data_IF_892831684726
#
_entry.id   IF_892831684726
#
_cell.length_a   1.000
_cell.length_b   1.000
_cell.length_c   1.000
_cell.angle_alpha   90.00
_cell.angle_beta   90.00
_cell.angle_gamma   90.00
#
_symmetry.space_group_name_H-M   'P 1'
#
loop_
_entity.id
_entity.type
_entity.pdbx_description
1 polymer ?
#
# COMPACT_ATOMS: atom_id res chain seq x y z
N UNK A 1 -12.15 -29.22 -28.54
CA UNK A 1 -11.81 -27.71 -29.18
C UNK A 1 -11.18 -26.77 -27.81
N UNK A 2 -12.76 -27.27 -26.52
CA UNK A 2 -12.08 -26.54 -25.67
C UNK A 2 -11.27 -26.21 -24.77
N UNK A 3 -10.38 -27.48 -24.84
CA UNK A 3 -8.75 -27.54 -24.17
C UNK A 3 -8.29 -27.01 -24.68
N UNK A 4 -8.15 -27.12 -26.32
CA UNK A 4 -7.03 -26.25 -27.27
C UNK A 4 -6.94 -24.85 -26.86
N UNK A 5 -8.30 -24.50 -26.52
CA UNK A 5 -8.56 -22.66 -26.91
C UNK A 5 -7.99 -22.44 -25.61
N UNK A 6 -8.26 -23.13 -24.40
CA UNK A 6 -7.72 -22.56 -23.22
C UNK A 6 -6.23 -22.52 -22.92
N UNK A 7 -5.52 -23.35 -23.62
CA UNK A 7 -3.99 -23.74 -23.99
C UNK A 7 -3.57 -22.35 -24.43
N UNK A 8 -4.24 -21.84 -25.62
CA UNK A 8 -3.99 -20.90 -26.36
C UNK A 8 -4.26 -19.45 -25.37
N UNK A 9 -5.11 -19.32 -24.97
CA UNK A 9 -5.70 -18.24 -24.01
C UNK A 9 -4.71 -18.13 -22.82
N UNK A 10 -4.53 -18.82 -22.37
CA UNK A 10 -3.17 -19.17 -21.17
C UNK A 10 -1.61 -18.97 -21.79
N UNK A 11 -1.66 -19.23 -22.91
CA UNK A 11 -0.28 -18.77 -23.50
C UNK A 11 -0.02 -16.99 -23.46
N UNK A 12 -1.20 -16.28 -24.01
CA UNK A 12 -1.24 -15.29 -24.53
C UNK A 12 -1.07 -14.30 -22.90
N UNK A 13 -1.82 -14.43 -21.92
CA UNK A 13 -1.60 -14.22 -20.72
C UNK A 13 -0.06 -14.30 -19.88
N UNK A 14 0.59 -15.47 -20.56
CA UNK A 14 2.33 -15.59 -20.01
C UNK A 14 2.99 -14.53 -21.13
N UNK A 15 2.91 -13.56 -22.28
CA UNK A 15 3.91 -13.00 -22.70
C UNK A 15 3.81 -11.63 -21.92
N UNK A 16 5.03 -11.22 -21.98
CA UNK A 16 5.61 -10.18 -21.31
C UNK A 16 4.48 -8.56 -21.19
N UNK A 17 4.50 -8.65 -23.10
CA UNK A 17 3.60 -7.86 -23.22
C UNK A 17 2.19 -7.49 -22.84
N UNK A 18 1.57 -8.47 -22.64
CA UNK A 18 0.08 -8.67 -21.84
C UNK A 18 0.17 -7.99 -20.53
N UNK A 19 0.82 -8.75 -19.93
CA UNK A 19 1.13 -7.98 -18.29
C UNK A 19 1.74 -6.60 -18.04
N UNK A 20 2.42 -6.14 -19.12
CA UNK A 20 2.41 -4.71 -19.30
C UNK A 20 1.01 -3.71 -19.77
N UNK A 21 0.21 -4.49 -19.96
CA UNK A 21 -1.08 -3.87 -20.80
C UNK A 21 -1.94 -3.38 -19.00
N UNK A 22 -1.45 -4.40 -18.27
CA UNK A 22 -2.37 -4.61 -16.56
C UNK A 22 -1.15 -3.64 -15.96
N UNK A 23 -0.46 -3.48 -15.95
CA UNK A 23 0.63 -2.48 -15.37
C UNK A 23 0.80 -1.36 -15.45
N UNK A 24 0.12 -0.70 -17.17
CA UNK A 24 -0.28 0.65 -17.78
C UNK A 24 -1.06 1.58 -16.54
N UNK A 25 -2.28 0.97 -16.46
CA UNK A 25 -3.41 1.28 -15.61
C UNK A 25 -2.61 1.42 -14.20
N UNK A 26 -2.28 0.79 -13.15
CA UNK A 26 -1.47 0.93 -12.15
C UNK A 26 -0.56 2.21 -12.25
N UNK A 27 0.09 2.75 -13.30
CA UNK A 27 1.42 3.47 -13.33
C UNK A 27 0.74 4.89 -13.22
N UNK A 28 -0.59 5.02 -14.05
CA UNK A 28 -1.03 6.16 -13.95
C UNK A 28 -2.33 6.69 -13.22
N UNK A 29 -2.41 5.09 -12.67
CA UNK A 29 -2.89 5.82 -11.43
C UNK A 29 -1.80 5.99 -10.40
N UNK A 30 -0.89 5.19 -10.13
CA UNK A 30 0.32 5.95 -9.57
C UNK A 30 0.87 7.55 -9.81
N UNK A 31 0.63 7.91 -11.09
CA UNK A 31 1.19 9.29 -11.12
C UNK A 31 0.02 10.06 -10.98
N UNK A 32 -1.41 10.12 -11.84
CA UNK A 32 -2.35 11.00 -11.02
C UNK A 32 -2.53 11.12 -9.58
N UNK A 33 -2.13 9.75 -9.04
CA UNK A 33 -2.52 10.25 -7.30
C UNK A 33 -1.02 10.57 -6.56
N UNK A 34 -0.07 10.71 -7.56
CA UNK A 34 1.24 11.58 -6.64
C UNK A 34 0.98 13.06 -6.82
N UNK A 35 0.42 13.49 -8.38
CA UNK A 35 0.02 14.79 -8.76
C UNK A 35 -1.50 15.37 -7.89
N UNK A 36 -1.90 14.35 -7.47
CA UNK A 36 -3.11 14.70 -6.72
C UNK A 36 -2.37 14.35 -4.96
N UNK A 37 -2.01 14.37 -4.63
CA UNK A 37 -1.30 14.51 -3.45
C UNK A 37 -0.19 15.86 -3.58
N UNK A 38 0.23 15.95 -4.44
CA UNK A 38 0.86 17.41 -4.65
C UNK A 38 -0.24 18.84 -4.63
N UNK A 39 -1.38 18.79 -5.58
CA UNK A 39 -2.59 19.11 -5.31
C UNK A 39 -3.08 19.66 -3.92
N UNK A 40 -3.28 18.79 -2.90
CA UNK A 40 -3.47 18.23 -1.47
C UNK A 40 -2.71 19.51 -0.84
N UNK A 41 -1.29 19.67 -1.13
CA UNK A 41 -0.62 20.15 -0.35
C UNK A 41 -0.39 21.63 -0.74
N UNK A 42 -1.17 22.26 -1.75
CA UNK A 42 -0.83 23.87 -2.28
C UNK A 42 0.25 23.71 -3.15
N UNK A 43 0.80 22.46 -3.51
CA UNK A 43 1.80 22.55 -4.44
C UNK A 43 2.28 23.16 -5.94
N UNK A 44 2.70 23.19 -6.50
CA UNK A 44 2.88 23.16 -8.08
C UNK A 44 2.36 22.00 -8.56
N UNK A 45 1.32 22.08 -9.31
CA UNK A 45 0.91 20.80 -9.91
C UNK A 45 0.87 20.91 -11.44
N UNK A 46 1.58 19.55 -12.22
CA UNK A 46 1.24 18.99 -13.31
C UNK A 46 -0.34 19.45 -14.05
N UNK A 47 -1.23 18.95 -13.25
CA UNK A 47 -2.72 18.83 -13.62
C UNK A 47 -3.62 19.16 -12.24
N UNK A 48 -3.94 20.45 -12.10
CA UNK A 48 -4.78 20.95 -10.87
C UNK A 48 -6.44 20.19 -11.25
N UNK A 49 -6.69 19.68 -10.08
CA UNK A 49 -7.98 19.02 -10.45
C UNK A 49 -8.17 18.52 -8.82
N UNK A 50 -9.63 19.01 -8.46
CA UNK A 50 -10.01 18.75 -7.17
C UNK A 50 -10.85 17.29 -7.46
N UNK A 51 -11.02 16.82 -8.29
CA UNK A 51 -11.47 15.45 -8.63
C UNK A 51 -10.64 14.71 -7.92
N UNK A 52 -9.13 14.87 -8.88
CA UNK A 52 -8.20 13.89 -8.06
C UNK A 52 -7.77 14.32 -6.69
N UNK A 53 -7.77 15.08 -6.39
CA UNK A 53 -7.33 15.21 -4.88
C UNK A 53 -8.86 14.24 -4.04
N UNK A 54 -9.75 14.30 -4.81
CA UNK A 54 -11.14 13.75 -3.57
C UNK A 54 -10.66 12.27 -3.62
N UNK A 55 -10.42 11.93 -4.66
CA UNK A 55 -10.31 10.24 -4.78
C UNK A 55 -8.72 10.08 -4.65
N UNK A 56 -7.89 11.00 -4.17
CA UNK A 56 -6.31 10.51 -3.92
C UNK A 56 -6.09 8.74 -3.40
N UNK A 57 -6.75 8.80 -2.39
CA UNK A 57 -6.40 7.61 -1.77
C UNK A 57 -7.06 6.31 -2.03
N UNK A 58 -7.66 6.24 -2.82
CA UNK A 58 -8.81 5.25 -3.49
C UNK A 58 -7.47 4.87 -4.80
N UNK A 59 -7.38 6.09 -5.31
CA UNK A 59 -5.84 5.87 -6.50
C UNK A 59 -5.17 4.94 -6.33
N UNK A 60 -4.14 5.72 -5.15
CA UNK A 60 -3.06 4.95 -4.31
C UNK A 60 -3.26 3.74 -3.99
N UNK A 61 -4.16 3.39 -3.71
CA UNK A 61 -4.64 1.93 -2.60
C UNK A 61 -5.21 1.32 -3.80
N UNK A 62 -5.91 1.12 -4.49
CA UNK A 62 -6.97 0.04 -5.38
C UNK A 62 -6.14 0.32 -6.59
N UNK A 63 -6.02 1.60 -7.39
CA UNK A 63 -6.10 2.01 -8.68
C UNK A 63 -4.49 1.37 -8.56
N UNK A 64 -3.49 1.68 -8.05
CA UNK A 64 -2.09 1.37 -8.11
C UNK A 64 -1.88 0.37 -7.05
N UNK A 65 -1.81 0.15 -5.97
CA UNK A 65 -1.61 -1.07 -4.99
C UNK A 65 -2.07 -1.68 -5.35
N UNK A 66 -3.72 -1.73 -5.21
CA UNK A 66 -4.96 -3.09 -5.46
C UNK A 66 -4.53 -3.77 -6.62
N UNK A 67 -4.25 -2.70 -7.88
CA UNK A 67 -3.50 -3.79 -9.52
C UNK A 67 -2.54 -4.38 -9.21
N UNK A 68 -1.29 -3.61 -8.46
CA UNK A 68 -0.41 -4.44 -8.91
C UNK A 68 -0.20 -5.81 -8.10
N UNK A 69 -1.16 -5.60 -6.52
CA UNK A 69 -0.79 -7.33 -5.98
C UNK A 69 -1.50 -8.17 -6.69
N UNK A 70 -3.31 -7.50 -7.27
CA UNK A 70 -4.10 -8.18 -7.97
C UNK A 70 -3.30 -9.06 -9.49
N UNK A 71 -2.63 -8.29 -10.03
CA UNK A 71 -1.98 -8.77 -11.28
C UNK A 71 -0.66 -9.68 -10.70
N UNK A 72 0.33 -9.89 -10.07
CA UNK A 72 0.87 -10.64 -9.17
C UNK A 72 0.41 -12.15 -8.77
N UNK A 73 -1.07 -11.79 -7.92
CA UNK A 73 -2.00 -13.24 -7.50
C UNK A 73 -2.57 -13.62 -9.18
N UNK A 74 -2.71 -13.07 -10.08
CA UNK A 74 -3.55 -13.39 -11.37
C UNK A 74 -2.09 -14.85 -12.12
N UNK A 75 -1.12 -13.69 -11.89
CA UNK A 75 0.32 -14.45 -12.19
C UNK A 75 0.69 -15.76 -11.77
N UNK A 76 0.34 -15.85 -10.37
CA UNK A 76 0.57 -16.64 -9.50
C UNK A 76 -0.85 -18.02 -9.86
N UNK A 77 -2.01 -18.01 -10.21
CA UNK A 77 -3.02 -18.47 -10.21
C UNK A 77 -3.00 -19.64 -11.38
N UNK A 78 -1.93 -18.39 -12.45
CA UNK A 78 -1.85 -19.08 -14.04
C UNK A 78 -2.98 -19.91 -14.78
N UNK A 79 -4.12 -18.48 -14.56
CA UNK A 79 -5.54 -18.95 -15.40
C UNK A 79 -6.06 -17.99 -16.13
N UNK A 80 -6.18 -17.73 -17.06
CA UNK A 80 -6.62 -16.46 -18.06
C UNK A 80 -7.67 -15.40 -17.10
N UNK A 81 -8.73 -16.00 -16.96
CA UNK A 81 -9.90 -15.54 -15.50
C UNK A 81 -9.36 -14.34 -14.62
N UNK A 82 -8.24 -15.10 -13.88
CA UNK A 82 -7.66 -14.02 -13.14
C UNK A 82 -6.93 -12.69 -13.11
N UNK A 83 -6.65 -12.56 -14.42
CA UNK A 83 -6.60 -11.22 -14.71
C UNK A 83 -7.46 -10.21 -15.42
N UNK A 84 -9.09 -10.80 -14.31
CA UNK A 84 -10.08 -9.87 -14.47
C UNK A 84 -9.96 -8.89 -13.30
N UNK A 85 -9.30 -9.73 -12.28
CA UNK A 85 -9.34 -8.73 -10.91
C UNK A 85 -8.37 -7.58 -11.37
N UNK A 86 -6.74 -7.44 -12.00
CA UNK A 86 -5.92 -6.40 -12.46
C UNK A 86 -6.63 -5.75 -13.10
N UNK A 87 -7.30 -6.17 -14.42
CA UNK A 87 -7.97 -5.44 -15.68
C UNK A 87 -9.37 -4.77 -14.65
N UNK A 88 -9.82 -5.04 -14.24
CA UNK A 88 -10.58 -4.28 -13.69
C UNK A 88 -10.45 -3.53 -12.68
N UNK A 89 -9.67 -3.38 -11.63
CA UNK A 89 -8.98 -2.53 -10.69
C UNK A 89 -8.19 -1.59 -11.60
N UNK A 90 -7.73 -1.66 -12.41
CA UNK A 90 -7.15 -0.94 -13.34
C UNK A 90 -7.30 -0.11 -13.44
N UNK A 91 -9.11 -0.57 -14.59
CA UNK A 91 -9.94 0.01 -15.13
C UNK A 91 -10.44 1.44 -14.27
N UNK A 92 -11.12 0.69 -13.35
CA UNK A 92 -11.57 1.35 -12.29
C UNK A 92 -10.85 2.70 -11.69
N UNK A 93 -9.33 2.31 -11.65
CA UNK A 93 -8.15 3.38 -11.26
C UNK A 93 -8.39 4.30 -12.63
N UNK A 94 -7.95 3.83 -13.80
CA UNK A 94 -8.44 5.11 -14.91
C UNK A 94 -9.42 5.82 -15.23
N UNK A 95 -10.82 5.23 -14.55
CA UNK A 95 -12.01 5.91 -14.84
C UNK A 95 -12.32 6.58 -13.46
N UNK A 96 -11.11 6.80 -12.62
CA UNK A 96 -10.94 7.75 -11.57
C UNK A 96 -10.07 8.49 -12.18
N UNK A 97 -9.26 8.50 -12.63
CA UNK A 97 -8.59 9.81 -13.34
C UNK A 97 -9.43 10.91 -14.86
N UNK A 98 -10.28 9.52 -15.30
CA UNK A 98 -10.90 10.08 -16.37
C UNK A 98 -12.22 10.95 -16.21
N UNK A 99 -12.75 11.49 -16.61
CA UNK A 99 -14.44 12.80 -16.52
C UNK A 99 -15.46 12.04 -16.54
N UNK A 100 -15.30 10.42 -15.81
CA UNK A 100 -16.09 9.89 -15.87
C UNK A 100 -17.20 9.82 -14.55
N UNK A 101 -18.35 9.86 -14.45
CA UNK A 101 -19.14 9.33 -13.69
C UNK A 101 -18.86 9.04 -12.46
N UNK A 102 -18.24 9.35 -11.19
CA UNK A 102 -17.80 8.41 -9.82
C UNK A 102 -18.69 6.94 -9.76
N UNK A 103 -19.72 6.84 -9.57
CA UNK A 103 -19.90 5.17 -9.74
C UNK A 103 -19.27 4.35 -10.63
N UNK A 104 -19.37 4.99 -11.74
CA UNK A 104 -18.68 4.19 -12.86
C UNK A 104 -17.02 3.62 -12.08
N UNK A 105 -16.66 4.33 -11.84
CA UNK A 105 -15.08 3.92 -10.79
C UNK A 105 -15.67 3.24 -9.66
N UNK A 106 -16.53 3.24 -9.06
CA UNK A 106 -16.91 2.60 -7.77
C UNK A 106 -17.32 1.08 -8.14
N UNK A 107 -18.27 1.23 -8.87
CA UNK A 107 -18.62 -0.40 -9.37
C UNK A 107 -17.54 -1.20 -10.38
N UNK A 108 -16.49 -0.23 -10.97
CA UNK A 108 -15.62 -1.14 -11.60
C UNK A 108 -14.42 -1.55 -10.33
N UNK A 109 -14.34 -0.73 -9.34
CA UNK A 109 -13.13 -1.08 -7.95
C UNK A 109 -13.92 -2.37 -7.19
N UNK A 110 -15.51 -2.03 -6.89
CA UNK A 110 -15.84 -3.50 -5.93
C UNK A 110 -16.00 -4.49 -6.89
N UNK A 111 -16.25 -4.72 -8.30
CA UNK A 111 -15.83 -5.68 -9.17
C UNK A 111 -14.44 -5.95 -8.70
N UNK A 112 -13.79 -5.17 -9.38
CA UNK A 112 -12.37 -5.79 -8.97
C UNK A 112 -12.30 -6.77 -8.18
N UNK A 113 -12.44 -5.96 -6.78
CA UNK A 113 -12.22 -6.51 -6.02
C UNK A 113 -12.57 -7.71 -5.34
N UNK A 114 -13.87 -7.95 -6.12
CA UNK A 114 -14.73 -9.13 -6.35
C UNK A 114 -14.02 -10.60 -6.72
N UNK A 115 -13.74 -9.71 -8.25
CA UNK A 115 -12.36 -10.29 -8.80
C UNK A 115 -11.61 -11.54 -8.33
N UNK A 116 -11.15 -10.23 -7.56
CA UNK A 116 -9.66 -10.65 -6.76
C UNK A 116 -9.91 -11.52 -6.02
N UNK A 117 -11.00 -11.63 -4.57
CA UNK A 117 -11.63 -12.56 -3.80
C UNK A 117 -11.79 -13.87 -4.35
N UNK A 118 -12.59 -13.98 -5.46
CA UNK A 118 -12.35 -15.19 -6.60
C UNK A 118 -10.68 -15.93 -7.01
N UNK A 119 -9.98 -15.11 -7.21
CA UNK A 119 -8.47 -15.50 -7.42
C UNK A 119 -8.26 -16.56 -5.95
N UNK A 120 -8.11 -15.63 -5.07
CA UNK A 120 -7.72 -16.25 -3.70
C UNK A 120 -7.97 -17.22 -3.13
N UNK A 121 -10.29 -17.64 -3.72
CA UNK A 121 -10.25 -18.62 -3.48
C UNK A 121 -10.29 -19.72 -4.52
N UNK A 122 -9.86 -19.77 -5.18
CA UNK A 122 -8.80 -20.64 -6.35
C UNK A 122 -7.53 -21.07 -5.94
N UNK A 123 -6.70 -19.68 -5.34
CA UNK A 123 -5.31 -20.57 -5.06
C UNK A 123 -5.71 -21.52 -3.71
N UNK A 124 -6.88 -20.72 -3.03
CA UNK A 124 -6.39 -21.26 -1.46
C UNK A 124 -6.64 -22.66 -1.74
N UNK A 125 -8.00 -23.07 -2.51
CA UNK A 125 -8.62 -24.35 -2.98
C UNK A 125 -7.43 -25.46 -3.14
N UNK A 126 -6.51 -25.03 -3.94
CA UNK A 126 -5.45 -25.63 -4.30
C UNK A 126 -4.24 -25.22 -3.57
N UNK A 127 -3.80 -24.43 -2.62
CA UNK A 127 -2.70 -25.11 -1.38
C UNK A 127 -3.13 -25.55 -0.20
N UNK A 128 -4.77 -25.07 0.09
CA UNK A 128 -5.12 -24.90 1.37
C UNK A 128 -4.17 -24.43 3.02
N UNK A 129 -3.75 -23.04 1.98
CA UNK A 129 -2.21 -22.39 3.02
C UNK A 129 -3.06 -21.55 3.61
N UNK A 130 -3.38 -21.17 5.00
CA UNK A 130 -3.58 -20.47 5.93
C UNK A 130 -2.78 -18.64 5.64
N UNK A 131 -2.20 -18.94 5.04
CA UNK A 131 -1.54 -17.44 4.56
C UNK A 131 -2.07 -17.04 3.47
N UNK A 132 -2.69 -17.64 2.16
CA UNK A 132 -3.54 -17.37 1.51
C UNK A 132 -5.37 -16.91 1.85
N UNK A 133 -5.09 -17.79 2.78
CA UNK A 133 -6.95 -17.08 3.43
C UNK A 133 -6.55 -15.94 4.20
N UNK A 134 -5.61 -15.88 5.20
CA UNK A 134 -5.25 -14.62 5.31
C UNK A 134 -5.26 -12.90 4.31
N UNK A 135 -4.48 -13.56 3.43
CA UNK A 135 -4.77 -12.93 2.04
C UNK A 135 -6.06 -12.85 1.86
N UNK A 136 -7.03 -13.37 1.33
CA UNK A 136 -8.40 -13.47 0.93
C UNK A 136 -9.39 -12.53 1.91
N UNK A 137 -8.68 -12.64 3.08
CA UNK A 137 -9.63 -11.86 4.15
C UNK A 137 -9.49 -10.20 3.85
N UNK A 138 -7.80 -10.34 3.36
CA UNK A 138 -7.65 -8.84 3.47
C UNK A 138 -8.20 -8.55 2.14
N UNK A 139 -8.26 -9.19 0.97
CA UNK A 139 -9.21 -8.44 -0.47
C UNK A 139 -10.64 -8.24 0.07
N UNK A 140 -10.92 -8.66 1.28
CA UNK A 140 -12.62 -8.93 1.45
C UNK A 140 -12.97 -7.59 2.03
N UNK A 141 -11.42 -7.15 2.80
CA UNK A 141 -11.82 -5.81 3.38
C UNK A 141 -11.38 -4.62 2.66
N UNK A 142 -10.39 -4.74 1.34
CA UNK A 142 -10.64 -3.74 0.29
C UNK A 142 -11.81 -3.83 -0.97
N UNK A 143 -12.80 -5.19 -0.44
CA UNK A 143 -13.85 -5.18 -1.22
C UNK A 143 -15.42 -4.12 0.07
N UNK A 144 -15.20 -4.26 1.02
CA UNK A 144 -15.63 -3.27 2.16
C UNK A 144 -15.91 -1.92 1.84
N UNK A 145 -14.27 -1.95 1.93
CA UNK A 145 -13.94 -0.82 1.84
C UNK A 145 -14.22 -0.11 0.33
N UNK A 146 -14.36 -0.78 -0.66
CA UNK A 146 -14.83 -0.08 -2.05
C UNK A 146 -16.38 0.00 -2.18
N UNK A 147 -16.94 -1.04 -1.48
CA UNK A 147 -18.63 -1.01 -1.68
C UNK A 147 -19.11 0.05 -0.74
N UNK A 148 -18.43 0.30 0.60
CA UNK A 148 -18.89 1.20 1.65
C UNK A 148 -18.55 2.83 0.66
N UNK A 149 -17.48 2.80 0.48
CA UNK A 149 -16.96 4.43 -0.23
C UNK A 149 -18.57 4.58 -1.12
N UNK A 150 -19.32 3.82 -2.14
CA UNK A 150 -20.83 4.53 -1.98
C UNK A 150 -21.29 5.59 -1.65
N UNK A 151 -21.28 5.61 0.33
CA UNK A 151 -21.95 5.86 1.33
C UNK A 151 -21.45 6.29 2.13
N UNK A 152 -20.02 6.02 2.32
CA UNK A 152 -19.13 7.06 3.50
C UNK A 152 -17.93 7.64 2.69
N UNK A 153 -17.56 8.50 3.49
CA UNK A 153 -16.48 9.39 2.87
C UNK A 153 -14.98 8.31 3.60
N UNK A 154 -14.19 8.58 2.74
CA UNK A 154 -12.97 7.97 2.26
C UNK A 154 -12.13 7.92 3.91
N UNK A 155 -12.34 8.93 4.91
CA UNK A 155 -11.73 8.87 6.03
C UNK A 155 -11.79 7.58 6.76
N UNK A 156 -13.27 7.47 6.82
CA UNK A 156 -13.91 6.55 7.79
C UNK A 156 -13.08 4.92 6.93
N UNK A 157 -12.67 5.00 5.86
CA UNK A 157 -12.73 3.61 5.50
C UNK A 157 -11.05 3.00 5.41
N UNK A 158 -10.05 4.41 6.08
CA UNK A 158 -8.99 4.01 6.04
C UNK A 158 -8.37 2.69 7.23
N UNK A 159 -9.08 2.51 7.83
CA UNK A 159 -8.78 1.22 8.77
C UNK A 159 -9.04 -0.12 7.93
N UNK A 160 -10.06 -0.29 7.09
CA UNK A 160 -10.22 -1.06 6.00
C UNK A 160 -9.51 -1.45 5.36
N UNK A 161 -8.67 -0.27 4.36
CA UNK A 161 -7.74 0.10 3.37
C UNK A 161 -6.46 -0.33 3.80
N UNK A 162 -6.18 0.37 5.22
CA UNK A 162 -4.86 -0.05 5.87
C UNK A 162 -4.62 -1.73 6.09
N UNK A 163 -5.80 -2.28 6.82
CA UNK A 163 -5.96 -3.41 6.99
C UNK A 163 -6.03 -4.70 5.52
N UNK A 164 -6.37 -4.50 4.71
CA UNK A 164 -6.20 -4.80 3.33
C UNK A 164 -4.62 -5.15 3.11
N UNK A 165 -3.97 -3.82 2.96
CA UNK A 165 -2.51 -3.78 3.13
C UNK A 165 -1.68 -4.57 3.87
N UNK A 166 -1.62 -4.62 4.89
CA UNK A 166 -1.13 -5.15 6.57
C UNK A 166 -1.03 -6.50 6.31
N UNK A 167 -2.51 -7.08 5.99
CA UNK A 167 -2.47 -8.33 5.67
C UNK A 167 -1.90 -9.35 4.81
N UNK A 168 -2.56 -8.60 3.47
CA UNK A 168 -1.50 -8.55 1.90
C UNK A 168 0.11 -9.19 2.22
N UNK A 169 0.33 -7.97 2.90
CA UNK A 169 2.10 -7.80 3.13
C UNK A 169 2.56 -8.49 3.72
N UNK A 170 1.94 -8.86 5.15
CA UNK A 170 2.20 -9.71 6.17
C UNK A 170 2.27 -10.56 6.15
N UNK A 171 1.77 -11.87 5.43
CA UNK A 171 1.47 -12.81 4.23
C UNK A 171 2.49 -12.97 3.83
N UNK A 172 2.68 -12.10 2.62
CA UNK A 172 4.11 -12.23 1.97
C UNK A 172 5.51 -12.15 2.47
N UNK A 173 5.45 -11.54 3.78
CA UNK A 173 6.45 -11.60 4.49
C UNK A 173 6.85 -12.77 5.21
N UNK A 174 5.77 -13.29 5.89
CA UNK A 174 5.41 -14.77 6.10
C UNK A 174 5.94 -15.90 5.31
N UNK A 175 5.03 -15.72 4.23
CA UNK A 175 5.73 -16.69 3.03
C UNK A 175 6.95 -16.64 2.52
N UNK A 176 7.84 -15.44 2.09
CA UNK A 176 9.02 -15.67 1.99
C UNK A 176 10.56 -15.57 3.09
N UNK A 177 9.70 -15.61 4.17
CA UNK A 177 10.43 -15.46 5.46
C UNK A 177 10.16 -17.44 5.87
N UNK A 178 9.50 -18.16 5.39
CA UNK A 178 8.69 -19.64 6.21
C UNK A 178 10.11 -20.31 6.60
N UNK A 179 11.55 -20.61 5.81
CA UNK A 179 11.97 -21.38 6.69
C UNK A 179 12.75 -20.50 8.11
N UNK A 180 12.67 -19.39 8.65
CA UNK A 180 13.04 -18.98 9.39
C UNK A 180 11.27 -18.05 10.30
N UNK A 181 10.59 -18.81 10.10
CA UNK A 181 9.05 -18.48 10.47
C UNK A 181 8.92 -19.41 11.55
N UNK A 182 7.89 -19.24 12.42
CA UNK A 182 7.45 -19.95 13.72
C UNK A 182 6.06 -21.25 12.69
N UNK A 183 6.66 -22.25 12.76
CA UNK A 183 5.31 -23.63 11.82
C UNK A 183 4.05 -22.73 12.28
N UNK A 184 3.36 -22.08 13.37
CA UNK A 184 2.20 -21.23 13.72
C UNK A 184 1.83 -20.08 13.22
N UNK A 185 2.59 -19.48 12.53
CA UNK A 185 2.92 -18.32 11.80
C UNK A 185 1.56 -17.99 11.12
N UNK A 186 1.06 -18.98 9.92
CA UNK A 186 -0.24 -18.85 9.25
C UNK A 186 -1.05 -18.44 10.11
N UNK A 187 -1.45 -19.09 10.90
CA UNK A 187 -2.51 -19.83 11.82
C UNK A 187 -2.57 -18.41 12.75
N UNK A 188 -1.26 -17.79 13.20
CA UNK A 188 -1.28 -16.91 14.33
C UNK A 188 -1.89 -15.39 13.01
N UNK A 189 -1.39 -15.25 11.84
CA UNK A 189 -1.55 -14.35 11.35
C UNK A 189 -3.38 -14.22 10.80
N UNK A 190 -3.74 -15.63 10.26
CA UNK A 190 -5.16 -15.92 10.57
C UNK A 190 -6.08 -15.25 11.77
N UNK A 191 -5.73 -16.14 13.01
CA UNK A 191 -6.05 -15.28 14.13
C UNK A 191 -6.36 -13.74 14.05
N UNK A 192 -4.66 -12.99 13.51
CA UNK A 192 -4.81 -11.39 13.35
C UNK A 192 -6.23 -11.26 12.66
N UNK A 193 -6.37 -11.92 11.44
CA UNK A 193 -7.22 -11.33 10.63
C UNK A 193 -8.63 -11.65 11.28
N UNK A 194 -9.09 -12.77 11.98
CA UNK A 194 -10.70 -12.75 12.57
C UNK A 194 -10.92 -11.34 13.93
N UNK A 195 -9.64 -11.18 14.70
CA UNK A 195 -10.13 -10.30 15.61
C UNK A 195 -9.74 -9.04 14.60
N UNK A 196 -8.75 -8.83 13.81
CA UNK A 196 -9.03 -7.41 13.00
C UNK A 196 -10.59 -7.19 12.19
N UNK A 197 -11.19 -8.21 11.37
CA UNK A 197 -12.62 -8.27 11.38
C UNK A 197 -13.33 -7.97 12.29
N UNK A 198 -13.30 -8.29 13.06
CA UNK A 198 -14.34 -8.20 14.92
C UNK A 198 -13.85 -6.54 15.18
N UNK A 199 -12.93 -5.90 14.98
CA UNK A 199 -12.56 -4.67 15.54
C UNK A 199 -12.42 -3.80 14.17
N UNK A 200 -12.69 -3.87 12.98
CA UNK A 200 -13.38 -3.30 11.75
C UNK A 200 -14.62 -3.65 12.34
N UNK A 201 -15.91 -4.08 12.41
CA UNK A 201 -16.89 -3.88 12.56
C UNK A 201 -17.30 -3.41 13.82
N UNK A 202 -16.50 -3.27 14.83
CA UNK A 202 -16.55 -2.64 15.80
C UNK A 202 -16.75 -1.33 15.64
N UNK A 203 -15.35 -0.48 14.97
CA UNK A 203 -15.29 0.56 14.40
C UNK A 203 -16.69 1.04 14.04
N UNK A 204 -17.56 0.67 12.93
CA UNK A 204 -18.32 1.15 12.16
C UNK A 204 -19.77 1.45 13.20
N UNK A 205 -19.98 1.10 14.99
CA UNK A 205 -20.47 1.03 15.71
C UNK A 205 -19.91 2.09 17.13
N UNK A 206 -19.23 1.77 17.30
CA UNK A 206 -18.22 2.37 18.32
C UNK A 206 -16.78 2.94 18.12
N UNK A 207 -17.06 4.21 17.11
CA UNK A 207 -15.64 4.37 16.30
C UNK A 207 -14.46 4.48 17.40
N UNK A 208 -15.10 4.73 18.61
CA UNK A 208 -13.54 5.57 19.76
C UNK A 208 -12.76 4.01 20.11
N UNK A 209 -13.42 3.30 20.48
CA UNK A 209 -13.43 2.13 20.92
C UNK A 209 -12.66 1.14 19.43
N UNK A 210 -13.06 1.04 18.79
CA UNK A 210 -12.68 0.42 17.54
C UNK A 210 -11.56 0.84 17.18
N UNK A 211 -11.55 2.30 16.34
CA UNK A 211 -10.01 2.72 16.45
C UNK A 211 -8.73 2.37 17.63
N UNK A 212 -9.27 2.19 18.80
CA UNK A 212 -8.38 2.30 19.82
C UNK A 212 -7.92 0.60 19.76
N UNK A 213 -8.84 -0.28 19.72
CA UNK A 213 -8.65 -1.37 19.33
C UNK A 213 -7.90 -1.80 17.57
N UNK A 214 -7.96 -0.84 17.05
CA UNK A 214 -7.38 -1.25 15.48
C UNK A 214 -5.90 -0.93 15.59
N UNK A 215 -5.63 0.09 16.35
CA UNK A 215 -3.96 0.77 16.56
C UNK A 215 -3.23 -0.48 17.59
N UNK A 216 -4.07 -0.59 18.52
CA UNK A 216 -3.58 -2.37 19.68
C UNK A 216 -3.12 -2.88 18.87
N UNK A 217 -4.11 -3.78 18.26
CA UNK A 217 -4.45 -4.35 17.49
C UNK A 217 -2.58 -4.53 16.27
N UNK A 218 -2.89 -3.45 15.40
CA UNK A 218 -1.59 -3.03 14.93
C UNK A 218 -0.11 -3.38 15.35
N UNK A 219 -0.50 -2.78 16.20
CA UNK A 219 0.48 -2.64 17.39
C UNK A 219 1.65 -3.71 17.51
N UNK A 220 0.46 -4.58 18.09
CA UNK A 220 0.97 -6.27 18.37
C UNK A 220 1.23 -6.93 17.42
N UNK A 221 0.66 -7.11 16.00
CA UNK A 221 1.00 -7.08 15.00
C UNK A 221 2.51 -7.04 14.28
N UNK A 222 2.69 -6.00 14.48
CA UNK A 222 4.26 -5.32 14.06
C UNK A 222 5.24 -5.59 14.63
N UNK A 223 4.75 -5.23 15.96
CA UNK A 223 5.72 -5.99 17.32
C UNK A 223 6.06 -7.83 16.78
N UNK A 224 4.76 -8.87 16.73
CA UNK A 224 5.06 -9.90 15.94
C UNK A 224 5.81 -10.27 15.28
N UNK A 225 5.83 -9.55 13.94
CA UNK A 225 6.16 -9.54 12.40
C UNK A 225 7.65 -9.33 12.89
N UNK A 226 8.33 -7.62 13.38
CA UNK A 226 9.38 -7.59 14.26
C UNK A 226 10.33 -8.37 14.96
N UNK A 227 9.62 -9.49 15.86
CA UNK A 227 10.34 -10.51 16.58
C UNK A 227 10.74 -11.53 15.46
N UNK A 228 9.81 -12.04 14.81
CA UNK A 228 9.86 -12.84 13.90
C UNK A 228 10.55 -13.48 12.11
N UNK A 229 10.31 -11.96 11.62
CA UNK A 229 10.80 -11.44 10.46
C UNK A 229 12.83 -11.89 10.20
N UNK A 230 12.86 -12.54 8.99
CA UNK A 230 14.44 -12.70 8.74
C UNK A 230 14.79 -11.32 8.46
N UNK A 231 14.47 -10.34 8.07
CA UNK A 231 14.61 -9.06 8.61
C UNK A 231 15.80 -8.70 8.79
N UNK A 232 15.88 -9.32 10.63
CA UNK A 232 16.51 -8.61 11.73
C UNK A 232 18.15 -9.92 11.05
N UNK A 233 17.85 -10.52 10.71
CA UNK A 233 19.26 -11.56 10.61
C UNK A 233 20.08 -11.20 9.46
N UNK A 234 19.25 -10.36 8.13
CA UNK A 234 19.69 -10.37 6.86
C UNK A 234 20.15 -9.01 6.89
N UNK A 235 19.72 -8.13 7.90
CA UNK A 235 20.36 -6.53 7.49
C UNK A 235 21.95 -6.57 7.84
N UNK A 236 22.33 -7.74 8.61
CA UNK A 236 23.36 -7.77 8.58
C UNK A 236 24.49 -7.97 7.54
N UNK A 237 23.69 -8.89 6.46
CA UNK A 237 24.16 -9.34 5.42
C UNK A 237 24.99 -8.18 4.39
N UNK A 238 25.08 -8.14 3.16
CA UNK A 238 25.25 -7.36 2.27
C UNK A 238 24.68 -7.68 0.80
N UNK A 239 24.77 -6.72 -0.06
CA UNK A 239 24.06 -6.24 -0.81
C UNK A 239 22.14 -6.06 -1.22
N UNK A 240 21.67 -7.09 -1.74
CA UNK A 240 20.46 -7.42 -1.69
C UNK A 240 19.93 -7.58 -0.54
N UNK A 241 19.98 -8.31 0.38
CA UNK A 241 19.45 -9.07 1.57
C UNK A 241 19.11 -7.79 2.38
N UNK A 242 20.80 -7.18 2.54
CA UNK A 242 20.79 -5.95 3.49
C UNK A 242 19.93 -4.87 3.42
N UNK A 243 19.36 -5.04 2.10
CA UNK A 243 18.79 -3.89 1.34
C UNK A 243 17.45 -3.82 1.36
N UNK A 244 16.95 -5.29 1.53
CA UNK A 244 15.64 -5.78 1.41
C UNK A 244 14.98 -5.43 3.21
N UNK A 245 16.28 -5.90 3.41
CA UNK A 245 16.04 -6.11 5.14
C UNK A 245 15.55 -4.18 5.63
N UNK A 246 16.49 -3.90 5.48
CA UNK A 246 16.62 -2.53 5.77
C UNK A 246 14.96 -1.37 5.09
N UNK A 247 14.48 -1.62 4.52
CA UNK A 247 13.20 -1.31 3.95
C UNK A 247 12.40 -2.00 4.30
N UNK A 248 12.19 -3.18 4.59
CA UNK A 248 11.32 -3.84 5.94
C UNK A 248 11.50 -3.37 7.35
N UNK A 249 12.34 -3.31 7.46
CA UNK A 249 12.46 -2.73 9.06
C UNK A 249 12.29 -1.13 9.12
N UNK A 250 12.42 -0.42 8.50
CA UNK A 250 12.02 0.97 7.93
C UNK A 250 10.56 0.95 8.08
N UNK A 251 9.92 0.17 7.37
CA UNK A 251 8.59 -0.09 7.32
C UNK A 251 7.77 -0.30 8.51
N UNK A 252 8.14 -1.28 9.15
CA UNK A 252 7.88 -1.77 10.53
C UNK A 252 7.89 -0.60 11.70
N UNK A 253 8.77 0.34 11.75
CA UNK A 253 8.68 1.19 12.28
C UNK A 253 7.36 2.35 12.01
N UNK A 254 7.78 2.56 10.69
CA UNK A 254 6.42 3.58 10.10
C UNK A 254 5.07 2.87 10.41
N UNK A 255 4.85 1.19 10.58
CA UNK A 255 3.51 0.83 10.70
C UNK A 255 3.41 0.80 12.53
N UNK A 256 4.15 0.98 13.22
CA UNK A 256 3.99 0.80 14.32
C UNK A 256 4.22 2.14 14.98
N UNK A 257 4.24 3.46 14.20
CA UNK A 257 4.05 4.78 14.68
C UNK A 257 2.78 5.24 14.05
N UNK A 258 2.13 4.67 12.74
CA UNK A 258 0.88 4.70 12.40
C UNK A 258 -0.30 3.93 13.76
N UNK A 259 0.23 2.91 13.73
CA UNK A 259 -0.74 1.81 14.98
C UNK A 259 -0.57 2.83 16.18
N UNK A 260 0.68 3.35 16.80
CA UNK A 260 0.66 4.32 18.25
C UNK A 260 -0.20 5.18 17.50
N UNK A 261 -0.36 6.29 16.92
CA UNK A 261 -1.10 7.32 16.86
C UNK A 261 -2.48 6.90 16.40
N UNK A 262 -2.94 5.65 16.00
CA UNK A 262 -4.59 5.60 15.90
C UNK A 262 -5.21 5.38 17.35
N UNK A 263 -4.14 4.09 18.49
CA UNK A 263 -4.15 4.29 19.62
C UNK A 263 -4.31 5.55 20.39
N UNK A 264 -3.12 5.86 20.63
CA UNK A 264 -3.36 7.11 21.15
C UNK A 264 -4.43 8.56 21.29
N UNK A 265 -4.99 8.85 19.45
CA UNK A 265 -5.65 9.36 18.91
C UNK A 265 -6.96 9.01 19.71
N UNK A 266 -7.36 7.70 20.58
CA UNK A 266 -8.12 6.97 20.85
C UNK A 266 -8.60 7.87 21.92
N UNK A 267 -7.41 8.04 22.78
CA UNK A 267 -7.11 8.06 24.36
C UNK A 267 -7.43 9.12 24.44
N UNK A 268 -6.40 10.02 23.26
CA UNK A 268 -6.31 11.46 23.82
C UNK A 268 -7.85 12.37 24.20
N UNK A 269 -9.07 12.17 24.01
CA UNK A 269 -10.17 12.82 24.82
C UNK A 269 -9.83 12.69 26.44
N UNK A 270 -9.76 11.50 26.75
CA UNK A 270 -9.36 11.44 28.00
C UNK A 270 -8.43 11.74 29.10
N UNK A 271 -7.07 11.54 28.45
CA UNK A 271 -6.11 12.23 28.91
C UNK A 271 -5.84 14.24 28.95
N UNK A 272 -6.42 14.39 27.83
CA UNK A 272 -6.35 16.04 27.17
C UNK A 272 -6.45 16.47 28.72
N UNK A 273 -7.14 16.66 29.73
CA UNK A 273 -7.52 17.49 30.49
C UNK A 273 -6.33 17.40 31.59
N UNK A 274 -5.41 16.01 31.53
CA UNK A 274 -4.10 16.32 32.49
C UNK A 274 -2.85 16.51 31.45
N UNK A 275 -3.07 16.42 30.46
CA UNK A 275 -2.25 16.73 29.26
C UNK A 275 -2.35 17.25 27.67
N UNK A 276 -2.86 18.52 27.88
CA UNK A 276 -3.52 19.34 27.18
C UNK A 276 -2.44 19.68 26.24
N UNK A 277 -1.27 20.15 26.22
CA UNK A 277 0.05 20.36 25.47
C UNK A 277 0.60 19.12 24.26
N UNK A 278 0.66 18.76 25.43
CA UNK A 278 1.77 17.39 24.76
C UNK A 278 0.59 16.11 23.58
N UNK A 279 -0.99 16.00 24.06
CA UNK A 279 -1.73 15.88 22.80
C UNK A 279 -2.48 16.36 21.98
N UNK A 280 -2.33 17.81 22.21
CA UNK A 280 -3.43 18.65 21.18
C UNK A 280 -3.26 18.58 19.93
N UNK A 281 -1.92 17.93 19.59
CA UNK A 281 -1.93 17.48 18.27
C UNK A 281 -2.79 16.12 17.35
N UNK A 282 -3.37 15.28 18.68
CA UNK A 282 -3.97 13.88 18.59
C UNK A 282 -5.55 14.34 18.70
N UNK A 283 -5.76 15.34 19.37
CA UNK A 283 -7.16 15.77 19.56
C UNK A 283 -7.94 16.15 18.45
N UNK A 284 -9.09 16.10 18.52
CA UNK A 284 -9.86 17.01 16.81
C UNK A 284 -10.04 18.59 17.13
N UNK A 285 -9.70 18.91 18.60
CA UNK A 285 -10.33 20.26 19.09
C UNK A 285 -9.00 20.89 19.10
N UNK A 286 -7.87 20.33 18.65
CA UNK A 286 -6.17 20.55 18.52
C UNK A 286 -6.11 22.27 18.09
N UNK A 287 -5.56 22.88 18.35
CA UNK A 287 -5.69 24.54 17.12
C UNK A 287 -4.72 24.42 15.94
N UNK A 288 -4.03 22.99 15.73
CA UNK A 288 -3.21 23.31 14.05
C UNK A 288 -3.58 23.14 12.80
N UNK A 289 -4.87 23.26 12.95
CA UNK A 289 -5.95 23.51 11.56
C UNK A 289 -5.51 24.44 10.28
N UNK A 290 -4.32 24.61 10.81
CA UNK A 290 -3.89 26.21 9.74
C UNK A 290 -2.80 25.39 8.54
N UNK A 291 -2.82 23.51 8.82
CA UNK A 291 -1.75 23.13 7.69
C UNK A 291 -2.72 22.97 6.87
N UNK A 292 -3.87 22.75 7.06
CA UNK A 292 -5.04 22.41 5.77
C UNK A 292 -6.26 23.60 5.82
N UNK A 293 -5.84 24.36 4.69
CA UNK A 293 -7.43 25.28 5.02
C UNK A 293 -8.81 24.50 4.95
N UNK A 294 -9.60 24.44 6.01
CA UNK A 294 -10.73 23.58 6.22
C UNK A 294 -11.47 23.68 5.17
N UNK A 295 -11.47 22.48 4.39
CA UNK A 295 -12.82 22.39 3.35
C UNK A 295 -13.65 22.26 3.98
N UNK A 296 -14.78 23.33 3.49
CA UNK A 296 -16.28 23.11 4.16
C UNK A 296 -17.00 21.91 4.45
N UNK A 297 -16.86 21.76 6.29
CA UNK A 297 -17.54 19.90 6.17
C UNK A 297 -16.53 19.19 6.86
N UNK A 298 -16.10 19.78 7.86
CA UNK A 298 -15.70 18.80 8.94
C UNK A 298 -15.94 18.03 9.53
N UNK A 299 -15.75 16.15 8.78
CA UNK A 299 -16.67 15.43 9.46
C UNK A 299 -16.62 15.07 11.02
N UNK A 300 -17.78 15.71 11.74
CA UNK A 300 -17.52 15.25 13.00
C UNK A 300 -17.31 13.89 13.55
N UNK A 301 -17.04 13.03 12.85
CA UNK A 301 -17.42 11.68 12.82
C UNK A 301 -15.58 11.45 13.24
N UNK A 302 -14.66 11.91 12.54
CA UNK A 302 -13.34 11.86 12.94
C UNK A 302 -12.96 12.02 14.05
N UNK A 303 -12.29 10.86 14.85
CA UNK A 303 -11.72 10.89 16.46
C UNK A 303 -9.99 11.18 15.81
N UNK A 304 -9.66 11.67 14.82
CA UNK A 304 -8.56 11.81 14.65
C UNK A 304 -8.65 13.70 13.99
N UNK A 305 -7.57 14.37 14.95
CA UNK A 305 -7.36 15.78 14.45
C UNK A 305 -7.12 15.18 12.66
N UNK A 306 -6.85 16.16 12.10
CA UNK A 306 -6.31 16.06 10.91
C UNK A 306 -4.91 15.94 10.76
N UNK A 307 -4.04 16.63 11.50
CA UNK A 307 -3.06 16.31 11.77
C UNK A 307 -2.03 14.49 12.36
N UNK A 308 -3.29 14.32 12.85
CA UNK A 308 -3.08 13.02 13.61
C UNK A 308 -3.38 11.79 11.97
N UNK A 309 -4.35 12.09 11.84
CA UNK A 309 -4.88 11.66 10.36
C UNK A 309 -3.44 11.12 9.42
N UNK A 310 -3.16 12.72 9.21
CA UNK A 310 -1.98 12.53 8.09
C UNK A 310 -0.79 11.45 8.70
N UNK A 311 -0.80 11.62 9.98
CA UNK A 311 0.55 11.03 10.67
C UNK A 311 0.58 9.64 10.09
N UNK A 312 -1.12 9.16 10.79
CA UNK A 312 -1.19 7.55 10.47
C UNK A 312 -1.58 7.01 9.26
N UNK A 313 -1.99 7.90 8.28
CA UNK A 313 -2.45 7.24 7.09
C UNK A 313 -1.06 6.88 6.13
N UNK A 314 -0.27 8.41 6.22
CA UNK A 314 1.17 8.32 5.30
C UNK A 314 2.28 7.64 5.98
N UNK A 315 2.33 7.29 7.14
CA UNK A 315 3.20 6.48 7.98
C UNK A 315 2.66 4.99 7.70
N UNK A 316 1.55 4.34 7.39
CA UNK A 316 1.18 3.24 6.88
C UNK A 316 1.01 2.91 5.04
N UNK A 317 0.98 3.84 4.71
CA UNK A 317 0.92 3.79 2.93
C UNK A 317 2.28 4.26 2.29
N UNK A 318 2.67 5.41 3.13
CA UNK A 318 3.89 5.49 2.18
C UNK A 318 5.11 5.02 2.92
N UNK A 319 5.11 5.49 4.40
CA UNK A 319 6.24 4.66 5.25
C UNK A 319 6.24 2.71 5.15
N UNK A 320 5.24 2.73 5.39
CA UNK A 320 5.24 1.05 5.41
C UNK A 320 4.89 0.42 4.04
N UNK A 321 4.11 0.44 3.44
CA UNK A 321 3.71 0.03 1.99
C UNK A 321 4.32 0.18 0.67
N UNK A 322 5.09 1.37 0.77
CA UNK A 322 6.30 1.70 -0.36
C UNK A 322 7.34 1.26 -0.02
N UNK A 323 7.85 0.98 1.31
CA UNK A 323 9.41 0.15 1.69
C UNK A 323 8.90 -1.00 1.58
N UNK A 324 7.63 -1.94 1.63
CA UNK A 324 7.20 -2.93 0.81
C UNK A 324 7.69 -3.27 -0.11
N UNK A 325 7.14 -2.40 -0.79
CA UNK A 325 6.91 -2.43 -2.44
C UNK A 325 8.63 -2.52 -3.08
N UNK A 326 9.68 -1.49 -2.11
CA UNK A 326 10.38 -1.14 -2.55
C UNK A 326 11.66 -2.32 -2.06
N UNK A 327 11.23 -2.93 -1.01
CA UNK A 327 11.95 -4.37 -0.74
C UNK A 327 12.05 -5.23 -1.13
N UNK A 328 10.47 -5.77 -1.96
CA UNK A 328 10.32 -7.06 -2.95
C UNK A 328 10.41 -6.78 -4.31
N UNK A 329 10.68 -5.31 -4.77
CA UNK A 329 10.53 -5.04 -6.13
C UNK A 329 11.31 -5.73 -7.09
N UNK A 330 13.03 -6.24 -6.65
CA UNK A 330 13.88 -7.38 -6.76
C UNK A 330 13.27 -8.77 -7.64
N UNK A 331 12.03 -8.80 -6.59
CA UNK A 331 11.84 -10.07 -6.49
C UNK A 331 10.52 -10.31 -7.70
N UNK A 332 9.51 -9.47 -6.87
CA UNK A 332 8.25 -9.54 -7.65
C UNK A 332 7.99 -9.11 -9.10
N UNK A 333 8.85 -7.80 -9.72
CA UNK A 333 8.97 -7.11 -10.86
C UNK A 333 10.03 -8.14 -12.05
N UNK A 334 10.70 -8.78 -11.63
CA UNK A 334 11.49 -10.04 -12.41
C UNK A 334 10.28 -11.21 -12.30
N UNK A 335 9.23 -11.62 -11.88
CA UNK A 335 7.71 -12.57 -11.59
C UNK A 335 7.02 -12.08 -12.24
N UNK A 336 6.85 -11.03 -12.67
CA UNK A 336 5.58 -10.29 -13.30
C UNK A 336 6.26 -9.96 -15.11
N UNK A 337 7.59 -9.59 -15.06
CA UNK A 337 7.93 -9.03 -16.22
C UNK A 337 8.32 -9.92 -16.74
N UNK A 338 9.04 -10.83 -16.64
CA UNK A 338 9.47 -12.07 -17.40
C UNK A 338 11.19 -11.10 -17.55
N UNK A 339 11.86 -9.95 -16.88
CA UNK A 339 12.86 -9.69 -17.07
C UNK A 339 13.66 -9.62 -15.79
N UNK A 340 14.91 -9.61 -15.84
CA UNK A 340 16.08 -9.57 -14.44
C UNK A 340 15.58 -7.62 -13.85
N UNK A 341 15.73 -8.08 -12.89
CA UNK A 341 15.68 -6.96 -12.16
C UNK A 341 16.98 -7.04 -10.81
N UNK A 342 18.39 -6.81 -11.50
CA UNK A 342 19.37 -7.00 -10.48
C UNK A 342 20.09 -6.14 -9.80
N UNK A 343 19.39 -6.05 -8.49
CA UNK A 343 20.35 -5.12 -7.54
C UNK A 343 21.42 -4.28 -7.83
N UNK A 344 21.44 -3.33 -7.83
CA UNK A 344 22.63 -2.15 -7.88
C UNK A 344 22.29 -1.29 -6.31
N UNK A 345 23.49 -0.71 -6.08
CA UNK A 345 23.61 -0.13 -4.77
C UNK A 345 22.86 1.47 -5.05
N UNK A 346 22.98 1.98 -6.03
CA UNK A 346 22.00 3.19 -6.39
C UNK A 346 20.25 3.01 -6.01
N UNK A 347 19.90 2.07 -5.41
CA UNK A 347 18.72 1.81 -4.80
C UNK A 347 18.90 2.20 -3.60
N UNK A 348 19.84 2.21 -3.02
CA UNK A 348 19.71 2.96 -1.39
C UNK A 348 18.79 4.67 -1.44
N UNK A 349 19.29 5.11 -3.12
CA UNK A 349 18.65 6.76 -3.24
C UNK A 349 17.46 7.06 -2.80
N UNK A 350 16.86 6.58 -3.60
CA UNK A 350 15.36 6.51 -3.36
C UNK A 350 14.67 6.01 -2.10
N UNK A 351 15.31 4.86 -1.38
CA UNK A 351 14.63 4.60 -0.19
C UNK A 351 15.60 4.91 0.91
N UNK A 352 16.37 6.08 1.66
CA UNK A 352 16.64 7.21 2.09
C UNK A 352 15.78 7.99 1.81
N UNK A 353 15.57 8.68 0.66
CA UNK A 353 15.21 9.91 0.48
C UNK A 353 13.58 9.68 0.92
N UNK A 354 13.09 8.63 0.43
CA UNK A 354 11.45 8.22 0.74
C UNK A 354 11.72 8.46 2.13
N UNK A 355 12.42 7.70 3.15
CA UNK A 355 12.20 8.26 4.57
C UNK A 355 12.62 9.21 5.57
N UNK A 356 13.77 10.06 4.56
CA UNK A 356 13.87 11.32 4.96
C UNK A 356 13.00 12.40 4.72
N UNK A 357 12.28 12.31 3.55
CA UNK A 357 11.09 13.00 3.51
C UNK A 357 10.27 12.68 4.22
N UNK A 358 9.78 11.83 4.65
CA UNK A 358 8.60 11.14 4.86
C UNK A 358 8.30 11.86 6.72
N UNK A 359 9.82 11.27 7.28
CA UNK A 359 9.89 11.96 8.33
C UNK A 359 10.26 13.70 8.81
N UNK A 360 10.52 14.46 7.66
CA UNK A 360 10.59 15.67 7.44
C UNK A 360 9.33 16.21 7.24
N UNK A 361 8.21 15.41 6.88
CA UNK A 361 6.82 15.41 6.46
C UNK A 361 6.09 16.00 7.60
N UNK A 362 6.32 14.57 7.96
CA UNK A 362 5.23 14.25 9.12
C UNK A 362 5.86 14.99 10.57
N UNK A 363 7.34 15.06 10.53
CA UNK A 363 7.48 15.90 11.71
C UNK A 363 7.37 17.10 11.50
N UNK A 364 7.26 18.05 10.72
CA UNK A 364 6.65 19.22 10.29
C UNK A 364 4.86 19.33 10.42
N UNK A 365 4.71 18.27 10.13
CA UNK A 365 2.99 18.45 10.46
C UNK A 365 2.44 17.97 12.06
N UNK A 366 3.18 17.83 12.83
CA UNK A 366 2.99 17.68 14.04
C UNK A 366 3.84 19.12 14.93
N UNK A 367 4.87 19.66 14.49
CA UNK A 367 5.19 21.13 14.67
C UNK A 367 4.50 22.39 14.36
N UNK A 368 4.31 22.83 15.18
CA UNK A 368 3.64 24.60 14.83
C UNK A 368 4.62 25.08 13.70
N UNK A 369 3.96 26.13 13.14
CA UNK A 369 4.86 27.07 12.04
C UNK A 369 5.42 26.58 11.03
N UNK A 370 5.35 25.30 10.29
CA UNK A 370 6.15 25.04 9.73
C UNK A 370 5.37 24.60 8.25
N UNK A 371 5.34 24.64 8.08
CA UNK A 371 3.97 24.45 7.01
C UNK A 371 4.69 24.28 5.93
N UNK A 372 5.76 25.41 5.27
CA UNK A 372 6.78 25.31 4.57
C UNK A 372 7.53 24.05 4.19
N UNK A 373 8.02 23.84 5.33
CA UNK A 373 8.74 22.31 5.76
C UNK A 373 8.24 21.21 5.33
N UNK A 374 6.78 21.37 5.53
CA UNK A 374 5.91 19.82 5.48
C UNK A 374 5.46 20.23 3.95
N UNK A 375 5.40 21.11 3.24
CA UNK A 375 4.96 21.36 1.86
C UNK A 375 6.62 20.38 1.21
N UNK A 376 7.92 20.97 1.42
CA UNK A 376 9.08 20.69 1.25
C UNK A 376 8.90 18.69 1.10
N UNK A 377 8.93 18.83 2.61
CA UNK A 377 8.27 17.18 2.32
C UNK A 377 7.72 16.16 1.60
N UNK A 378 6.65 16.60 1.44
CA UNK A 378 5.24 16.56 0.57
C UNK A 378 6.38 16.18 -0.97
N UNK A 379 6.76 17.34 -1.56
CA UNK A 379 7.96 17.13 -2.61
C UNK A 379 8.64 16.10 -2.52
N UNK A 380 9.41 16.41 -1.95
CA UNK A 380 10.58 15.31 -1.39
C UNK A 380 10.05 14.17 -1.51
N UNK A 381 9.01 13.91 -1.09
CA UNK A 381 8.24 12.20 -1.11
C UNK A 381 7.82 11.94 -2.19
N UNK A 382 7.14 12.70 -2.89
CA UNK A 382 6.95 12.81 -4.33
C UNK A 382 8.16 11.91 -5.00
N UNK A 383 9.08 13.00 -4.97
CA UNK A 383 10.57 12.62 -5.62
C UNK A 383 10.76 11.54 -5.54
N UNK A 384 10.84 11.43 -4.34
CA UNK A 384 11.41 9.73 -3.97
C UNK A 384 10.99 8.54 -4.42
N UNK A 385 9.34 9.06 -4.35
CA UNK A 385 8.52 7.96 -5.49
C UNK A 385 9.05 7.79 -6.87
N UNK A 386 9.17 8.89 -7.64
CA UNK A 386 9.38 9.07 -9.14
C UNK A 386 11.16 8.69 -9.20
N UNK A 387 12.05 9.18 -8.10
CA UNK A 387 13.21 8.37 -8.51
C UNK A 387 13.43 6.87 -8.58
N UNK A 388 12.51 6.23 -7.27
CA UNK A 388 11.95 4.78 -7.34
C UNK A 388 11.86 4.04 -8.52
N UNK A 389 11.07 4.50 -9.02
CA UNK A 389 10.10 4.36 -10.37
C UNK A 389 11.62 4.23 -11.49
N UNK A 390 11.77 5.88 -11.55
CA UNK A 390 13.23 5.61 -12.78
C UNK A 390 14.24 4.47 -12.70
N UNK A 391 14.57 4.54 -11.73
CA UNK A 391 15.58 3.81 -11.08
C UNK A 391 15.81 2.03 -11.60
N UNK A 392 14.54 1.88 -11.10
CA UNK A 392 13.90 0.65 -11.15
C UNK A 392 13.73 0.08 -13.07
N UNK A 393 13.04 1.16 -13.59
CA UNK A 393 12.73 1.10 -14.84
C UNK A 393 14.34 1.46 -15.91
N UNK A 394 15.23 2.00 -15.46
CA UNK A 394 16.81 2.08 -16.01
C UNK A 394 17.80 0.85 -15.66
N UNK A 395 17.48 0.37 -14.31
CA UNK A 395 18.15 -0.76 -14.16
C UNK A 395 17.34 -2.27 -14.82
N UNK A 396 16.28 -2.09 -14.75
CA UNK A 396 15.70 -3.57 -16.03
C UNK A 396 15.72 -3.23 -17.27
N UNK A 397 15.82 -1.91 -18.62
CA UNK A 397 16.58 -1.63 -19.30
C UNK A 397 17.74 -2.03 -19.67
N UNK A 398 19.18 -1.36 -18.85
CA UNK A 398 20.41 -1.78 -19.17
C UNK A 398 20.67 -3.32 -19.13
N UNK A 399 20.25 -4.03 -17.91
CA UNK A 399 20.26 -5.38 -17.76
C UNK A 399 19.88 -6.50 -18.86
N UNK A 400 18.91 -5.77 -20.09
CA UNK A 400 18.64 -6.25 -21.48
C UNK A 400 19.46 -6.06 -21.87
N UNK A 401 20.30 -5.17 -22.22
CA UNK A 401 21.33 -4.81 -23.22
C UNK A 401 22.76 -5.07 -22.85
N UNK A 402 23.36 -5.41 -21.49
CA UNK A 402 24.38 -6.22 -21.46
C UNK A 402 24.10 -8.25 -21.58
N UNK A 403 22.87 -8.76 -21.70
CA UNK A 403 22.52 -9.78 -21.74
C UNK A 403 22.65 -10.30 -23.30
N UNK A 404 22.09 -9.12 -23.68
CA UNK A 404 22.20 -9.58 -25.58
C UNK A 404 23.56 -9.24 -26.18
N UNK A 405 24.64 -8.76 -25.67
CA UNK A 405 25.96 -8.74 -26.16
C UNK A 405 27.32 -9.53 -25.68
N UNK A 406 26.87 -10.25 -24.73
CA UNK A 406 27.50 -11.76 -24.49
C UNK A 406 27.00 -12.86 -24.96
N UNK A 407 25.58 -12.54 -25.73
CA UNK A 407 25.10 -14.50 -26.64
C UNK A 407 25.51 -13.74 -27.65
N UNK A 408 26.07 -12.72 -28.55
CA UNK A 408 26.58 -12.60 -29.97
C UNK A 408 28.31 -13.10 -30.15
N UNK A 409 28.82 -13.44 -29.03
CA UNK A 409 30.48 -13.26 -28.74
C UNK A 409 30.92 -14.84 -29.20
N UNK A 410 29.96 -15.48 -29.01
CA UNK A 410 30.17 -17.24 -29.06
C UNK A 410 29.54 -18.30 -29.99
N UNK A 411 29.67 -17.54 -30.86
CA UNK A 411 29.53 -18.39 -32.29
C UNK A 411 30.93 -17.84 -33.39
N UNK A 412 32.39 -17.63 -33.00
CA UNK A 412 33.47 -17.72 -33.93
C UNK A 412 34.48 -18.66 -33.92
#
# INVERSE_FOLDING_TARGET
MQKQATDTASRVFERPSTRLLFLAPAAVALLAGLNAGLGLADAPVPVASARLEGVHGMLMTLGFLGTLIALERAVALRRPWGFLAPGLLGAGGLALVLPLPLPVAQVLLVAGCSAFIAVYAALFSRSRDDLVLAQAVGAFYALIASALWMFVELPDLTPWLISFLVLTIASERIELGRIAMPRSAGAVLTGFAVLLTAVLALDLTVPMLGRMLFGLLLLVLTAWLVRHDVARRTIRGQGLPRFSAAAILAGYVWLAIAALTWYASALAPVFAPILPEALAWLSPAGAHSQLVTAAPGSNPRLPLSEVAYEVALHSAFVGFALSMVTAHASVILPAVLRRPLPYKPIAWVPLIALHVALALRLGAAVADGLAETWRIGIVATVTAVLLFAATSIVTAVTSNASGSRAGTGRTS
#
